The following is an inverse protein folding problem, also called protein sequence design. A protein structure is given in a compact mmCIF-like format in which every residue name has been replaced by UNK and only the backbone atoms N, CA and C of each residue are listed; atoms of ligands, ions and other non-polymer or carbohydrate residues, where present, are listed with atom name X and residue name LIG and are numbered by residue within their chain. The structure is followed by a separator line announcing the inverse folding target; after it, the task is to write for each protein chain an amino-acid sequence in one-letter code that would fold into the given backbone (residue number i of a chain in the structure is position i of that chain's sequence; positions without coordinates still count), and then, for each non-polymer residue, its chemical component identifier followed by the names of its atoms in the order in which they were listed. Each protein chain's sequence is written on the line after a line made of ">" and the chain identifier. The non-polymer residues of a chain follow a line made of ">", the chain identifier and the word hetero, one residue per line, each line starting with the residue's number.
data_IF_096935424829
#
_entry.id   IF_096935424829
#
_cell.length_a   1.000
_cell.length_b   1.000
_cell.length_c   1.000
_cell.angle_alpha   90.00
_cell.angle_beta   90.00
_cell.angle_gamma   90.00
#
_symmetry.space_group_name_H-M   'P 1'
#
loop_
_entity.id
_entity.type
_entity.pdbx_description
1 polymer ?
#
# COMPACT_ATOMS: atom_id res chain seq x y z
N UNK A 1 7.28 -44.22 -0.40
CA UNK A 1 6.93 -43.15 -0.34
C UNK A 1 6.75 -42.08 0.84
N UNK A 2 7.61 -40.86 0.52
CA UNK A 2 7.31 -40.20 1.92
C UNK A 2 6.27 -39.15 2.09
N UNK A 3 5.47 -39.74 2.98
CA UNK A 3 4.14 -39.37 3.02
C UNK A 3 4.17 -37.51 3.31
N UNK A 4 4.16 -36.74 2.47
CA UNK A 4 4.81 -35.55 2.71
C UNK A 4 3.59 -34.66 3.58
N UNK A 5 3.66 -34.15 4.65
CA UNK A 5 2.39 -33.75 4.94
C UNK A 5 2.31 -32.15 4.63
N UNK A 6 1.05 -31.96 4.63
CA UNK A 6 0.74 -30.65 4.36
C UNK A 6 1.15 -29.83 5.72
N UNK A 7 1.38 -28.21 5.11
CA UNK A 7 2.17 -27.67 6.25
C UNK A 7 0.98 -26.19 6.49
N UNK A 8 0.75 -25.92 8.06
CA UNK A 8 -0.07 -24.77 8.11
C UNK A 8 1.33 -23.32 8.01
N UNK A 9 0.57 -22.69 7.26
CA UNK A 9 1.55 -21.27 7.38
C UNK A 9 0.83 -19.91 7.73
N UNK A 10 1.24 -19.48 8.59
CA UNK A 10 0.58 -18.08 9.05
C UNK A 10 1.51 -16.98 8.74
N UNK A 11 1.04 -16.10 7.66
CA UNK A 11 1.97 -15.11 7.03
C UNK A 11 1.34 -13.63 7.71
N UNK A 12 2.11 -12.72 7.72
CA UNK A 12 1.70 -11.27 7.98
C UNK A 12 2.37 -10.60 7.11
N UNK A 13 1.82 -9.53 6.53
CA UNK A 13 2.59 -8.10 5.98
C UNK A 13 2.06 -7.03 6.53
N UNK A 14 3.27 -6.45 6.39
CA UNK A 14 3.96 -5.23 7.27
C UNK A 14 5.01 -4.27 7.33
N UNK A 15 4.99 -3.35 7.40
CA UNK A 15 4.04 -2.13 8.57
C UNK A 15 2.80 -1.89 8.12
N UNK A 16 1.70 -2.12 9.03
CA UNK A 16 -0.13 -1.41 8.65
C UNK A 16 0.09 -0.21 9.38
N UNK A 17 0.40 -0.20 10.47
CA UNK A 17 0.09 1.19 11.47
C UNK A 17 0.82 2.78 10.70
N UNK A 18 2.29 2.32 9.89
CA UNK A 18 3.24 3.18 9.78
C UNK A 18 2.37 3.52 7.92
N UNK A 19 2.10 2.47 7.54
CA UNK A 19 1.48 2.61 6.17
C UNK A 19 -0.01 2.55 6.05
N UNK A 20 -0.96 2.49 6.81
CA UNK A 20 -2.80 2.84 6.81
C UNK A 20 -2.70 4.00 7.55
N UNK A 21 -2.01 4.42 8.70
CA UNK A 21 -2.00 5.19 9.91
C UNK A 21 -1.50 6.17 9.61
N UNK A 22 -0.71 6.68 9.34
CA UNK A 22 0.15 7.62 8.85
C UNK A 22 -0.50 8.25 7.58
N UNK A 23 -1.88 8.76 7.16
CA UNK A 23 -2.51 9.38 6.48
C UNK A 23 -3.01 10.88 6.85
N UNK A 24 -2.24 12.24 5.88
CA UNK A 24 -2.86 13.03 6.46
C UNK A 24 -4.17 13.57 5.49
N UNK A 25 -4.73 13.01 4.50
CA UNK A 25 -5.92 13.04 3.98
C UNK A 25 -6.56 11.70 3.76
N UNK A 26 -8.03 11.80 3.86
CA UNK A 26 -8.74 10.57 3.94
C UNK A 26 -8.67 9.39 2.52
N UNK A 27 -8.30 10.16 1.48
CA UNK A 27 -7.92 9.63 0.57
C UNK A 27 -6.34 8.74 0.41
N UNK A 28 -5.37 8.87 1.43
CA UNK A 28 -4.23 8.21 2.01
C UNK A 28 -4.37 7.61 2.74
N UNK A 29 -5.43 7.21 3.61
CA UNK A 29 -6.38 6.35 4.77
C UNK A 29 -7.02 5.28 4.05
N UNK A 30 -7.49 5.49 2.79
CA UNK A 30 -8.20 4.83 1.88
C UNK A 30 -6.95 4.23 1.21
N UNK A 31 -6.62 4.73 0.41
CA UNK A 31 -4.97 4.20 -0.50
C UNK A 31 -4.04 3.03 0.40
N UNK A 32 -3.59 3.50 1.66
CA UNK A 32 -3.04 2.65 2.54
C UNK A 32 -3.72 1.11 2.64
N UNK A 33 -5.24 1.37 2.95
CA UNK A 33 -6.17 0.16 3.34
C UNK A 33 -6.19 -0.72 2.51
N UNK A 34 -6.01 0.28 1.08
CA UNK A 34 -6.67 -0.38 -0.57
C UNK A 34 -5.96 -1.27 -0.74
N UNK A 35 -4.64 -0.55 -0.93
CA UNK A 35 -3.05 -1.35 -1.41
C UNK A 35 -2.64 -2.19 -0.09
N UNK A 36 -2.95 -2.36 0.91
CA UNK A 36 -2.65 -3.57 1.88
C UNK A 36 -3.41 -5.05 1.65
N UNK A 37 -5.09 -4.58 1.59
CA UNK A 37 -5.59 -5.48 1.17
C UNK A 37 -5.72 -6.30 -0.11
N UNK A 38 -5.00 -5.20 -1.28
CA UNK A 38 -4.35 -5.49 -2.53
C UNK A 38 -3.42 -6.72 -2.87
N UNK A 39 -2.21 -6.13 -1.97
CA UNK A 39 -0.99 -6.98 -1.16
C UNK A 39 -1.10 -8.26 -0.82
N UNK A 40 -2.31 -8.23 0.56
CA UNK A 40 -2.84 -9.60 0.69
C UNK A 40 -3.65 -10.66 -0.36
N UNK A 41 -4.05 -9.88 -1.07
CA UNK A 41 -5.26 -10.76 -2.17
C UNK A 41 -4.18 -11.13 -3.23
N UNK A 42 -2.79 -10.99 -3.79
CA UNK A 42 -2.12 -11.34 -4.40
C UNK A 42 -1.43 -12.43 -3.44
N UNK A 43 -0.76 -12.30 -2.50
CA UNK A 43 -0.10 -13.21 -1.54
C UNK A 43 -1.38 -14.79 -1.22
N UNK A 44 -2.39 -14.22 -1.20
CA UNK A 44 -3.41 -15.13 -1.15
C UNK A 44 -3.55 -16.23 -2.33
N UNK A 45 -3.78 -15.13 -3.54
CA UNK A 45 -3.77 -15.94 -4.42
C UNK A 45 -2.86 -16.73 -4.89
N UNK A 46 -1.80 -16.43 -5.37
CA UNK A 46 -0.52 -17.28 -5.17
C UNK A 46 -0.85 -18.77 -3.92
N UNK A 47 -0.60 -18.71 -3.67
CA UNK A 47 -1.11 -19.77 -2.49
C UNK A 47 -2.03 -21.24 -2.79
N UNK A 48 -3.13 -20.49 -3.91
CA UNK A 48 -4.59 -20.61 -4.48
C UNK A 48 -4.08 -21.27 -5.60
N UNK A 49 -3.09 -20.71 -6.47
CA UNK A 49 -2.86 -20.59 -7.72
C UNK A 49 -1.62 -21.70 -7.89
N UNK A 50 -0.88 -22.07 -6.51
CA UNK A 50 0.22 -23.24 -6.37
C UNK A 50 -0.55 -24.09 -5.69
N UNK A 51 -1.82 -24.72 -5.78
CA UNK A 51 -2.87 -25.81 -5.42
C UNK A 51 -2.51 -25.59 -3.81
N UNK A 52 -2.26 -24.59 -3.16
CA UNK A 52 -2.76 -24.41 -1.72
C UNK A 52 -3.73 -23.97 -1.15
N UNK A 53 -4.19 -23.81 -0.03
CA UNK A 53 -5.71 -23.23 0.38
C UNK A 53 -5.33 -22.15 1.58
N UNK A 54 -6.47 -21.35 1.44
CA UNK A 54 -6.56 -20.27 2.37
C UNK A 54 -7.90 -21.04 3.72
N UNK A 55 -6.53 -21.13 4.79
CA UNK A 55 -7.42 -21.80 6.18
C UNK A 55 -8.43 -20.53 6.78
N UNK A 56 -8.05 -19.27 6.73
CA UNK A 56 -8.05 -18.13 7.65
C UNK A 56 -7.92 -16.61 6.78
N UNK A 57 -8.81 -15.61 6.51
CA UNK A 57 -10.39 -15.92 6.81
C UNK A 57 -10.45 -16.40 5.37
N UNK A 58 -11.74 -15.99 5.68
CA UNK A 58 -12.59 -17.40 4.04
C UNK A 58 -12.76 -16.16 3.15
N UNK A 59 -12.05 -16.83 2.02
CA UNK A 59 -12.06 -15.75 0.66
C UNK A 59 -12.33 -15.99 -0.48
N UNK A 60 -13.39 -17.01 -0.67
CA UNK A 60 -13.60 -17.77 -1.95
C UNK A 60 -14.37 -16.86 -2.77
N UNK A 61 -15.12 -16.18 -1.87
CA UNK A 61 -16.05 -15.06 -2.64
C UNK A 61 -15.99 -13.85 -2.20
N UNK A 62 -14.22 -13.55 -2.28
CA UNK A 62 -13.65 -12.29 -2.03
C UNK A 62 -13.73 -11.76 -3.52
N UNK A 63 -13.97 -10.34 -3.75
CA UNK A 63 -14.11 -9.82 -5.13
C UNK A 63 -12.32 -9.59 -5.99
N UNK A 64 -11.45 -9.49 -4.91
CA UNK A 64 -9.83 -9.26 -5.28
C UNK A 64 -9.22 -10.62 -5.48
N UNK A 65 -9.72 -11.64 -4.82
CA UNK A 65 -9.51 -13.04 -4.96
C UNK A 65 -9.71 -13.70 -6.44
N UNK A 66 -11.18 -13.45 -6.67
CA UNK A 66 -11.84 -13.84 -7.87
C UNK A 66 -11.14 -12.86 -9.24
N UNK A 67 -11.11 -11.60 -8.81
CA UNK A 67 -10.08 -11.03 -10.10
C UNK A 67 -8.83 -11.56 -10.25
N UNK A 68 -8.14 -11.92 -9.79
CA UNK A 68 -6.96 -12.24 -9.58
C UNK A 68 -7.16 -14.34 -10.21
N UNK A 69 -7.54 -14.88 -9.66
CA UNK A 69 -7.58 -16.09 -10.12
C UNK A 69 -8.71 -16.51 -11.88
N UNK A 70 -10.23 -15.98 -11.66
CA UNK A 70 -10.54 -16.10 -12.62
C UNK A 70 -10.65 -15.15 -14.06
N UNK A 71 -10.28 -14.08 -13.47
CA UNK A 71 -9.78 -12.52 -14.40
C UNK A 71 -11.32 -12.54 -15.13
N UNK A 72 -12.62 -12.60 -14.26
CA UNK A 72 -13.73 -12.37 -14.98
C UNK A 72 -15.03 -12.56 -13.69
N UNK A 73 -15.91 -11.43 -14.36
CA UNK A 73 -17.33 -12.14 -13.83
C UNK A 73 -17.54 -11.29 -12.26
N UNK A 74 -16.62 -10.67 -11.97
CA UNK A 74 -16.68 -9.32 -10.47
C UNK A 74 -16.89 -8.36 -10.96
N UNK A 75 -17.47 -7.50 -10.22
CA UNK A 75 -17.22 -5.67 -10.36
C UNK A 75 -15.98 -5.52 -9.10
N UNK A 76 -14.99 -5.03 -9.67
CA UNK A 76 -13.49 -4.84 -8.55
C UNK A 76 -13.88 -3.86 -7.54
N UNK A 77 -14.21 -4.01 -6.00
CA UNK A 77 -14.35 -3.80 -5.04
C UNK A 77 -13.61 -2.36 -5.01
N UNK A 78 -14.26 -0.84 -4.37
CA UNK A 78 -13.98 -0.10 -4.21
C UNK A 78 -12.68 0.12 -2.49
N UNK A 79 -13.44 -0.64 -1.46
CA UNK A 79 -12.29 -1.15 -0.09
C UNK A 79 -11.88 -2.17 -0.07
N UNK A 80 -11.05 -2.28 0.39
CA UNK A 80 -10.54 -3.58 0.88
C UNK A 80 -11.16 -4.16 1.83
N UNK A 81 -11.29 -5.35 1.41
CA UNK A 81 -11.77 -6.32 2.80
C UNK A 81 -10.69 -7.47 3.47
N UNK A 82 -9.55 -7.68 2.34
CA UNK A 82 -8.98 -8.96 2.99
C UNK A 82 -7.67 -8.33 4.68
N UNK A 83 -7.37 -8.71 5.39
CA UNK A 83 -6.78 -8.83 6.35
C UNK A 83 -5.20 -9.15 5.80
N UNK A 84 -4.25 -8.32 6.37
CA UNK A 84 -2.91 -8.50 6.69
C UNK A 84 -2.10 -9.63 7.29
N UNK A 85 -3.26 -10.22 7.56
CA UNK A 85 -2.50 -11.43 8.55
C UNK A 85 -3.72 -12.77 7.88
N UNK A 86 -3.23 -13.56 7.32
CA UNK A 86 -4.09 -15.17 7.20
C UNK A 86 -2.93 -16.26 7.70
N UNK A 87 -3.76 -17.31 7.76
CA UNK A 87 -3.30 -18.68 7.28
C UNK A 87 -3.83 -19.68 6.10
N UNK A 88 -2.75 -20.28 5.57
CA UNK A 88 -2.93 -21.10 4.56
C UNK A 88 -2.31 -22.31 4.92
N UNK A 89 -2.71 -23.63 3.95
CA UNK A 89 -2.06 -24.86 3.82
C UNK A 89 -1.38 -24.82 2.53
N UNK A 90 -0.39 -25.26 2.57
CA UNK A 90 0.68 -25.62 1.49
C UNK A 90 0.96 -26.70 1.10
N UNK A 91 1.08 -26.98 -0.18
CA UNK A 91 1.52 -28.17 -1.09
C UNK A 91 2.75 -28.56 -0.10
N UNK A 92 3.24 -29.85 -0.31
CA UNK A 92 4.39 -30.67 -0.37
C UNK A 92 5.24 -29.67 -1.28
N UNK A 93 6.79 -29.43 -0.83
CA UNK A 93 7.58 -28.74 -2.01
C UNK A 93 7.15 -27.26 -1.88
N UNK A 94 5.68 -26.95 -1.65
CA UNK A 94 5.70 -25.24 -1.93
C UNK A 94 6.07 -24.57 -0.83
N UNK A 95 7.03 -23.61 -0.26
CA UNK A 95 7.42 -23.10 0.69
C UNK A 95 6.64 -21.40 0.56
N UNK A 96 6.61 -21.13 1.95
CA UNK A 96 6.04 -19.67 1.68
C UNK A 96 6.11 -18.68 1.07
N UNK A 97 7.74 -18.58 0.23
CA UNK A 97 8.33 -17.66 -0.13
C UNK A 97 7.88 -17.03 -1.38
N UNK A 98 7.07 -18.08 -2.11
CA UNK A 98 5.59 -17.60 -2.95
C UNK A 98 4.76 -16.52 -2.88
N UNK A 99 5.01 -16.40 -1.68
CA UNK A 99 3.66 -15.13 -0.56
C UNK A 99 4.97 -13.78 -1.05
N UNK A 100 6.12 -13.87 -0.39
CA UNK A 100 6.89 -12.71 -0.54
C UNK A 100 6.74 -12.47 -1.85
N UNK A 101 6.87 -13.77 -3.16
CA UNK A 101 7.56 -13.32 -4.06
C UNK A 101 6.24 -12.64 -5.38
N UNK A 102 5.23 -12.81 -4.84
CA UNK A 102 3.99 -12.68 -5.25
C UNK A 102 4.28 -10.99 -4.82
N UNK A 103 3.60 -10.79 -3.49
CA UNK A 103 3.41 -9.41 -2.72
C UNK A 103 4.88 -8.12 -3.33
N UNK A 104 5.61 -8.71 -3.44
CA UNK A 104 7.17 -7.68 -3.94
C UNK A 104 6.77 -7.37 -5.28
N UNK A 105 6.58 -8.48 -6.23
CA UNK A 105 6.50 -8.23 -7.46
C UNK A 105 5.31 -7.05 -8.18
N UNK A 106 4.40 -7.42 -7.05
CA UNK A 106 3.09 -6.42 -7.45
C UNK A 106 3.05 -5.23 -6.88
N UNK A 107 4.10 -5.35 -6.18
CA UNK A 107 4.29 -3.90 -5.48
C UNK A 107 5.74 -3.28 -6.30
N UNK A 108 6.59 -3.87 -6.98
CA UNK A 108 7.27 -3.60 -7.72
C UNK A 108 6.80 -2.47 -8.91
N UNK A 109 5.79 -3.77 -9.38
CA UNK A 109 5.07 -3.02 -10.58
C UNK A 109 4.35 -2.00 -10.26
N UNK A 110 3.57 -1.58 -9.37
CA UNK A 110 2.76 -0.38 -9.06
C UNK A 110 4.13 0.72 -9.31
N UNK A 111 4.75 0.27 -7.74
CA UNK A 111 5.82 1.48 -7.82
C UNK A 111 6.81 1.98 -8.64
N UNK A 112 6.85 1.33 -9.77
CA UNK A 112 7.44 1.35 -11.29
C UNK A 112 6.34 2.18 -12.14
N UNK A 113 5.55 2.08 -12.08
CA UNK A 113 4.63 2.89 -13.04
C UNK A 113 4.23 4.38 -12.16
N UNK A 114 4.43 4.73 -11.04
CA UNK A 114 4.72 5.83 -10.50
C UNK A 114 5.63 6.43 -11.05
N UNK A 115 6.95 5.81 -10.56
CA UNK A 115 8.24 6.15 -11.23
C UNK A 115 8.09 6.49 -12.63
N UNK A 116 7.76 5.92 -13.25
CA UNK A 116 8.14 6.40 -14.88
C UNK A 116 6.90 7.69 -15.25
N UNK A 117 5.96 7.67 -14.24
CA UNK A 117 5.12 8.75 -14.71
C UNK A 117 5.39 9.99 -14.27
N UNK A 118 5.76 9.74 -12.59
CA UNK A 118 5.92 11.11 -11.94
C UNK A 118 7.43 11.58 -11.32
N UNK A 119 7.89 10.57 -11.09
CA UNK A 119 9.54 11.20 -10.38
C UNK A 119 10.92 10.79 -11.31
N UNK A 120 10.61 9.32 -12.90
CA UNK A 120 11.48 9.68 -13.32
C UNK A 120 12.10 11.39 -14.25
N UNK A 121 11.11 12.31 -14.82
CA UNK A 121 10.82 13.02 -14.98
C UNK A 121 11.86 14.15 -14.75
N UNK A 122 11.81 13.96 -12.82
CA UNK A 122 12.50 15.09 -12.53
C UNK A 122 13.83 14.37 -11.53
N UNK A 123 14.25 13.31 -11.58
CA UNK A 123 15.08 12.72 -11.04
C UNK A 123 16.42 13.43 -11.47
N UNK A 124 16.83 14.33 -12.59
CA UNK A 124 18.04 14.81 -12.52
C UNK A 124 18.08 16.16 -11.63
N UNK A 125 16.91 16.55 -10.66
CA UNK A 125 16.80 17.52 -10.18
C UNK A 125 17.65 16.83 -8.59
N UNK A 126 17.62 15.64 -8.24
CA UNK A 126 18.13 15.42 -7.12
C UNK A 126 19.04 15.31 -6.65
N UNK A 127 19.71 15.52 -5.82
CA UNK A 127 20.98 15.30 -4.81
C UNK A 127 21.46 14.03 -4.78
N UNK A 128 20.42 13.29 -4.85
CA UNK A 128 21.06 11.78 -5.20
C UNK A 128 21.91 11.03 -6.24
N UNK A 129 23.46 10.51 -6.08
CA UNK A 129 24.22 9.98 -7.69
C UNK A 129 23.39 9.46 -8.17
N UNK A 130 22.35 8.66 -7.71
CA UNK A 130 21.37 7.44 -8.51
C UNK A 130 20.19 7.16 -7.42
N UNK A 131 19.38 7.99 -7.53
CA UNK A 131 17.82 8.46 -7.37
C UNK A 131 16.84 7.32 -7.66
N UNK A 132 17.24 6.29 -8.54
CA UNK A 132 16.44 5.22 -9.28
C UNK A 132 16.64 4.14 -8.36
N UNK A 133 18.22 4.17 -7.73
CA UNK A 133 18.83 2.94 -6.68
C UNK A 133 17.69 3.21 -5.58
N UNK A 134 17.91 4.64 -5.16
CA UNK A 134 16.98 4.64 -3.88
C UNK A 134 16.12 4.81 -3.77
N UNK A 135 15.35 4.64 -5.04
CA UNK A 135 13.43 4.29 -4.99
C UNK A 135 13.21 3.22 -4.81
N UNK A 136 14.01 2.33 -5.42
CA UNK A 136 14.28 0.82 -5.89
C UNK A 136 14.32 0.31 -4.43
N UNK A 137 15.53 0.65 -3.69
CA UNK A 137 15.59 0.48 -2.25
C UNK A 137 14.67 0.62 -1.05
N UNK A 138 14.19 1.57 -1.02
CA UNK A 138 13.08 1.82 -0.46
C UNK A 138 11.72 1.65 -0.94
N UNK A 139 11.83 0.94 -2.38
CA UNK A 139 10.27 0.02 -2.73
C UNK A 139 9.90 -1.49 -2.01
N UNK A 140 11.72 -1.87 -2.25
CA UNK A 140 11.88 -3.08 -2.12
C UNK A 140 11.94 -3.43 -0.97
N UNK A 141 12.34 -2.31 0.24
CA UNK A 141 12.43 -2.65 1.63
C UNK A 141 11.34 -2.24 2.60
N UNK A 142 10.20 -1.44 1.97
CA UNK A 142 9.44 -1.33 2.74
C UNK A 142 8.03 -2.33 3.47
N UNK A 143 7.94 -3.79 2.83
CA UNK A 143 7.31 -4.47 3.41
C UNK A 143 8.44 -5.57 3.93
N UNK A 144 7.93 -6.08 4.96
CA UNK A 144 8.22 -6.81 5.97
C UNK A 144 7.22 -7.80 5.53
N UNK A 145 7.67 -8.90 5.12
CA UNK A 145 6.57 -10.20 4.95
C UNK A 145 7.31 -11.23 6.08
N UNK A 146 6.43 -11.97 7.25
CA UNK A 146 7.01 -13.05 7.89
C UNK A 146 5.73 -13.88 8.17
N UNK A 147 6.30 -15.14 8.48
CA UNK A 147 5.62 -16.23 8.47
C UNK A 147 6.17 -16.76 9.39
N UNK A 148 5.58 -18.14 10.13
CA UNK A 148 5.98 -18.72 10.85
C UNK A 148 5.29 -20.16 9.88
N UNK A 149 5.97 -21.32 10.14
CA UNK A 149 5.66 -22.83 9.06
C UNK A 149 5.14 -23.89 10.30
N UNK A 150 4.42 -24.31 10.72
CA UNK A 150 3.48 -24.81 11.55
C UNK A 150 3.29 -26.51 11.37
N UNK A 151 4.02 -27.56 11.48
CA UNK A 151 3.79 -29.05 11.15
C UNK A 151 2.71 -29.39 12.34
N UNK A 152 1.70 -30.36 11.62
CA UNK A 152 0.46 -31.31 12.40
C UNK A 152 1.49 -31.65 13.66
N UNK A 153 0.80 -31.87 15.06
CA UNK A 153 1.20 -32.56 15.90
C UNK A 153 -0.13 -33.54 16.55
N UNK A 154 0.78 -34.98 16.62
CA UNK A 154 -0.31 -35.99 17.23
C UNK A 154 -1.31 -35.05 17.80
N UNK A 155 -2.66 -35.36 17.97
CA UNK A 155 -3.55 -35.22 19.06
C UNK A 155 -3.93 -33.54 18.98
N UNK A 156 -3.41 -32.74 17.84
CA UNK A 156 -3.96 -31.37 17.60
C UNK A 156 -4.81 -31.30 16.93
N UNK A 157 -6.27 -30.58 17.21
CA UNK A 157 -7.26 -30.16 16.45
C UNK A 157 -6.43 -28.98 15.42
N UNK A 158 -7.44 -29.05 14.18
CA UNK A 158 -7.45 -27.74 13.44
C UNK A 158 -7.18 -26.61 14.25
N UNK A 159 -8.01 -26.33 15.15
CA UNK A 159 -8.32 -25.14 16.16
C UNK A 159 -7.03 -24.77 16.79
N UNK A 160 -6.23 -25.73 17.70
CA UNK A 160 -5.29 -25.60 18.52
C UNK A 160 -4.11 -25.42 17.51
N UNK A 161 -4.08 -26.04 16.34
CA UNK A 161 -2.83 -25.48 15.87
C UNK A 161 -2.88 -24.39 14.91
N UNK A 162 -4.06 -23.53 14.79
CA UNK A 162 -4.04 -22.03 14.47
C UNK A 162 -3.54 -21.59 15.49
N UNK A 163 -4.29 -21.86 16.64
CA UNK A 163 -3.71 -20.79 17.90
C UNK A 163 -2.15 -21.15 18.26
N UNK A 164 -1.84 -22.06 18.01
CA UNK A 164 -0.36 -22.22 18.35
C UNK A 164 0.68 -21.92 17.05
N UNK A 165 0.46 -21.71 15.71
CA UNK A 165 0.35 -21.06 14.68
C UNK A 165 0.05 -19.07 15.01
N UNK A 166 -0.31 -18.87 15.50
CA UNK A 166 -0.92 -17.63 15.67
C UNK A 166 0.03 -16.70 17.21
N UNK A 167 0.52 -17.36 17.93
CA UNK A 167 1.44 -17.70 19.10
C UNK A 167 2.90 -17.12 18.36
N UNK A 168 3.08 -18.55 17.57
CA UNK A 168 4.69 -18.28 17.41
C UNK A 168 4.45 -17.27 16.29
N UNK A 169 3.34 -16.57 15.59
CA UNK A 169 3.92 -15.87 14.30
C UNK A 169 4.06 -14.07 15.47
N UNK A 170 3.33 -13.84 16.65
CA UNK A 170 3.56 -13.21 17.24
C UNK A 170 4.40 -12.93 18.13
N UNK A 171 5.58 -14.34 18.90
CA UNK A 171 6.97 -13.97 18.61
C UNK A 171 7.82 -13.99 17.59
N UNK A 172 7.49 -14.52 16.12
CA UNK A 172 8.60 -13.94 15.43
C UNK A 172 8.71 -12.49 15.09
N UNK A 173 7.25 -12.01 15.75
CA UNK A 173 7.20 -10.33 14.69
C UNK A 173 8.14 -9.67 16.06
N UNK A 174 8.41 -10.30 17.17
CA UNK A 174 9.51 -9.40 17.95
C UNK A 174 10.77 -9.39 18.10
N UNK A 175 11.05 -10.75 16.63
CA UNK A 175 12.38 -10.94 15.94
C UNK A 175 12.54 -10.19 14.78
N UNK A 176 12.39 -8.35 14.69
CA UNK A 176 12.07 -7.76 13.95
C UNK A 176 13.64 -7.26 13.99
N UNK A 177 14.71 -7.31 12.53
CA UNK A 177 15.90 -6.35 12.16
C UNK A 177 15.58 -5.36 11.56
N UNK A 178 14.85 -4.53 12.29
CA UNK A 178 14.66 -3.21 11.60
C UNK A 178 15.70 -2.67 11.08
N UNK A 179 16.45 -3.07 9.56
CA UNK A 179 17.46 -2.69 8.53
C UNK A 179 16.92 -1.42 8.02
N UNK A 180 17.62 -0.62 8.30
CA UNK A 180 17.15 0.84 7.84
C UNK A 180 18.42 0.60 6.09
N UNK A 181 17.53 1.41 5.57
CA UNK A 181 18.33 1.28 4.14
C UNK A 181 19.53 1.64 4.10
N UNK A 182 20.50 0.72 3.27
CA UNK A 182 21.89 1.70 2.97
C UNK A 182 22.48 3.44 2.48
N UNK A 183 20.89 3.51 2.35
CA UNK A 183 20.81 4.92 1.88
C UNK A 183 21.31 6.31 2.92
N UNK A 184 21.50 5.68 4.17
CA UNK A 184 22.47 5.99 4.95
C UNK A 184 23.74 6.05 4.58
N UNK A 185 24.05 5.22 4.11
CA UNK A 185 25.50 4.55 3.16
C UNK A 185 26.08 5.66 2.10
N UNK A 186 25.03 6.06 1.46
CA UNK A 186 25.31 6.59 0.22
C UNK A 186 25.56 8.44 0.61
N UNK A 187 24.49 9.03 1.36
CA UNK A 187 24.67 10.30 1.18
C UNK A 187 24.86 10.51 3.07
N UNK A 188 25.47 9.34 4.01
CA UNK A 188 26.32 9.62 5.47
C UNK A 188 24.93 9.86 6.11
N UNK A 189 25.02 9.85 7.17
CA UNK A 189 23.88 10.43 8.17
C UNK A 189 23.20 11.69 7.91
N UNK A 190 24.31 12.58 7.61
CA UNK A 190 23.68 14.25 7.22
C UNK A 190 22.97 14.70 6.17
N UNK A 191 22.67 13.90 5.07
CA UNK A 191 22.62 14.06 4.15
C UNK A 191 20.70 13.84 3.79
N UNK A 192 19.96 14.56 3.02
CA UNK A 192 18.80 14.35 2.96
C UNK A 192 17.52 14.74 4.20
N UNK A 193 16.84 15.54 4.27
CA UNK A 193 15.71 15.32 4.84
C UNK A 193 14.35 13.98 5.22
N UNK A 194 14.04 13.76 6.13
CA UNK A 194 12.92 12.24 6.31
C UNK A 194 11.95 13.07 5.83
N UNK A 195 10.81 12.09 5.17
CA UNK A 195 9.68 11.78 4.48
C UNK A 195 8.67 12.58 5.77
N UNK A 196 7.94 13.49 5.24
CA UNK A 196 6.81 14.23 6.09
C UNK A 196 5.36 13.03 6.60
N UNK A 197 5.52 12.07 6.05
CA UNK A 197 4.56 11.37 6.00
C UNK A 197 4.94 10.22 6.48
N UNK A 198 6.02 9.53 6.22
CA UNK A 198 6.57 8.50 7.15
C UNK A 198 8.28 8.76 7.30
N UNK A 199 8.06 9.49 8.52
CA UNK A 199 10.02 9.76 9.00
C UNK A 199 10.65 8.85 8.84
N UNK A 200 10.64 7.63 9.46
CA UNK A 200 11.50 6.69 9.06
C UNK A 200 12.56 6.16 7.92
N UNK A 201 11.87 6.77 6.79
CA UNK A 201 12.51 6.87 5.37
C UNK A 201 12.96 8.55 4.74
N UNK A 202 13.74 8.49 4.22
CA UNK A 202 14.51 9.68 3.43
C UNK A 202 13.17 10.26 2.76
N UNK A 203 13.32 11.36 2.14
CA UNK A 203 12.70 12.20 1.07
C UNK A 203 13.66 11.88 -0.25
N UNK A 204 12.90 11.97 -1.24
CA UNK A 204 13.59 11.63 -2.63
C UNK A 204 14.45 12.87 -3.09
N UNK A 205 14.28 14.06 -2.58
CA UNK A 205 15.50 15.00 -3.36
C UNK A 205 16.90 14.82 -2.72
N UNK A 206 16.89 14.48 -1.39
CA UNK A 206 18.34 14.15 -1.68
C UNK A 206 19.28 15.89 -0.81
N UNK A 207 17.95 16.42 -0.41
CA UNK A 207 18.89 17.82 0.14
C UNK A 207 18.26 17.89 1.81
N UNK A 208 19.52 18.14 2.18
CA UNK A 208 19.40 18.70 4.08
C UNK A 208 18.80 20.18 4.01
N UNK A 209 17.69 20.67 3.91
CA UNK A 209 17.07 22.07 3.96
C UNK A 209 17.66 23.01 4.98
N UNK A 210 18.39 22.51 6.23
CA UNK A 210 19.54 23.34 6.63
C UNK A 210 20.60 23.77 5.66
N UNK A 211 21.18 23.53 4.42
CA UNK A 211 21.95 23.81 3.72
C UNK A 211 21.31 23.84 2.14
N UNK A 212 20.38 23.58 1.80
CA UNK A 212 19.64 23.74 0.26
C UNK A 212 18.23 23.60 0.47
N UNK A 213 17.80 24.54 1.06
CA UNK A 213 16.27 24.78 1.00
C UNK A 213 15.78 24.87 -0.47
N UNK A 214 16.35 26.22 -1.10
CA UNK A 214 16.54 26.41 -2.50
C UNK A 214 16.05 25.16 -3.56
N UNK A 215 17.40 24.38 -3.32
CA UNK A 215 17.05 23.31 -4.73
C UNK A 215 16.04 22.21 -4.09
N UNK A 216 15.69 21.94 -2.56
CA UNK A 216 14.92 21.14 -1.97
C UNK A 216 13.42 21.07 -2.70
N UNK A 217 13.03 22.80 -2.87
CA UNK A 217 12.07 23.49 -2.99
C UNK A 217 11.49 23.42 -4.86
N UNK A 218 12.90 23.57 -5.24
CA UNK A 218 13.04 23.16 -7.08
C UNK A 218 12.49 21.52 -7.30
N UNK A 219 13.36 20.45 -6.64
CA UNK A 219 12.47 19.26 -6.82
C UNK A 219 11.72 19.20 -6.26
N UNK A 220 10.49 19.57 -5.61
CA UNK A 220 9.50 19.84 -5.10
C UNK A 220 8.52 20.31 -5.95
N UNK A 221 8.44 21.50 -6.32
CA UNK A 221 7.99 21.96 -7.23
C UNK A 221 7.73 21.71 -8.25
N UNK A 222 8.63 21.50 -9.21
CA UNK A 222 8.75 20.89 -10.32
C UNK A 222 7.81 19.17 -10.11
N UNK A 223 7.81 18.61 -9.39
CA UNK A 223 7.38 17.01 -9.09
C UNK A 223 5.77 17.62 -9.04
N UNK A 224 5.64 19.01 -8.10
CA UNK A 224 3.94 19.00 -7.97
C UNK A 224 3.59 19.91 -9.05
N UNK A 225 4.28 20.67 -9.91
CA UNK A 225 3.88 21.46 -11.00
C UNK A 225 2.95 20.39 -12.03
N UNK A 226 4.00 19.47 -12.23
CA UNK A 226 3.47 18.15 -13.37
C UNK A 226 1.57 17.83 -13.43
N UNK A 227 1.38 17.97 -14.38
CA UNK A 227 -0.27 17.52 -14.47
C UNK A 227 -0.97 16.54 -13.67
N UNK A 228 -1.97 17.04 -12.82
CA UNK A 228 -2.58 16.36 -11.99
C UNK A 228 -1.67 15.42 -10.73
N UNK A 229 -0.99 16.41 -10.42
CA UNK A 229 0.34 16.52 -9.25
C UNK A 229 0.26 17.51 -8.14
N UNK A 230 -0.55 18.68 -8.48
CA UNK A 230 -0.79 19.88 -7.70
C UNK A 230 -1.94 19.96 -6.74
N UNK A 231 -2.72 19.14 -7.19
CA UNK A 231 -3.69 19.04 -5.92
C UNK A 231 -3.39 17.74 -5.04
N UNK A 232 -2.26 16.67 -5.27
CA UNK A 232 -2.13 15.95 -4.57
C UNK A 232 -1.11 15.96 -3.69
N UNK A 233 -0.01 16.64 -4.18
CA UNK A 233 1.38 17.06 -3.10
C UNK A 233 0.92 18.53 -2.91
N UNK A 234 0.98 18.95 -1.61
CA UNK A 234 0.95 20.30 -0.87
C UNK A 234 2.17 20.94 -0.86
N UNK A 235 2.29 22.42 -0.87
CA UNK A 235 3.25 23.35 -0.54
C UNK A 235 4.33 22.60 0.21
N UNK A 236 5.45 22.30 0.07
CA UNK A 236 6.34 22.51 1.27
C UNK A 236 6.50 20.88 1.47
N UNK A 237 5.33 19.87 0.76
CA UNK A 237 5.24 19.02 1.67
C UNK A 237 6.28 17.34 0.83
N UNK A 238 7.13 16.75 1.30
CA UNK A 238 7.96 16.01 0.85
C UNK A 238 7.88 14.53 1.25
N UNK A 239 8.35 13.69 0.76
CA UNK A 239 7.45 12.27 0.41
C UNK A 239 9.10 11.23 0.22
N UNK A 240 8.86 9.93 0.94
CA UNK A 240 9.92 9.01 0.46
C UNK A 240 8.80 8.20 -0.69
N UNK A 241 9.95 7.71 -1.54
CA UNK A 241 8.96 6.57 -2.21
C UNK A 241 7.81 5.25 -2.06
N UNK A 242 7.69 5.06 -1.34
CA UNK A 242 6.48 4.42 -0.84
C UNK A 242 5.24 5.05 0.23
N UNK A 243 5.29 6.28 0.16
CA UNK A 243 4.68 7.54 0.41
C UNK A 243 4.43 8.18 -0.78
N UNK A 244 5.06 8.96 -1.95
CA UNK A 244 4.49 8.95 -2.84
C UNK A 244 3.46 8.06 -3.90
N UNK A 245 3.81 6.61 -3.55
CA UNK A 245 2.99 5.16 -4.43
C UNK A 245 2.16 5.80 -3.58
N UNK A 246 1.79 5.68 -2.34
CA UNK A 246 0.49 5.43 -1.35
C UNK A 246 -0.40 6.81 -2.14
N UNK A 247 0.10 8.26 -2.30
CA UNK A 247 -0.18 9.38 -2.63
C UNK A 247 -0.63 9.61 -4.11
N UNK A 248 0.10 8.88 -5.02
CA UNK A 248 -0.04 9.30 -6.72
C UNK A 248 -0.94 7.71 -6.94
N UNK A 249 -0.92 6.76 -6.73
CA UNK A 249 -1.48 5.81 -7.58
C UNK A 249 -3.44 5.81 -7.91
N UNK A 250 -3.83 6.57 -6.75
CA UNK A 250 -5.13 6.94 -7.31
C UNK A 250 -5.59 7.80 -8.48
N UNK A 251 -4.23 8.35 -8.96
CA UNK A 251 -4.43 9.41 -10.28
C UNK A 251 -3.79 8.99 -11.47
N UNK A 252 -3.10 7.61 -11.37
CA UNK A 252 -2.72 7.20 -12.72
C UNK A 252 -3.65 6.47 -13.69
N UNK A 253 -3.42 6.40 -14.74
CA UNK A 253 -4.50 6.16 -15.52
C UNK A 253 -5.53 5.02 -16.18
N UNK A 254 -6.50 4.77 -16.34
CA UNK A 254 -7.28 3.50 -16.10
C UNK A 254 -6.38 2.55 -16.54
N UNK A 255 -5.83 2.20 -17.77
CA UNK A 255 -5.05 1.44 -18.28
C UNK A 255 -4.37 0.93 -17.40
N UNK A 256 -3.09 2.14 -17.08
CA UNK A 256 -2.44 2.09 -16.11
C UNK A 256 -2.38 1.15 -15.34
N UNK A 257 -3.83 1.49 -14.19
CA UNK A 257 -3.91 1.22 -13.00
C UNK A 257 -4.05 -0.56 -13.61
N UNK A 258 -5.00 -0.90 -15.07
CA UNK A 258 -5.23 -1.90 -15.06
C UNK A 258 -4.29 -2.93 -15.61
N UNK A 259 -3.07 -2.49 -16.01
CA UNK A 259 -2.06 -3.05 -16.59
C UNK A 259 -1.34 -3.46 -15.50
N UNK A 260 -1.43 -2.52 -14.51
CA UNK A 260 -0.47 -2.80 -12.70
C UNK A 260 -1.25 -3.48 -11.35
N UNK A 261 -2.21 -3.24 -11.44
CA UNK A 261 -3.11 -3.92 -10.34
C UNK A 261 -4.12 -4.68 -10.35
N UNK A 262 -4.16 -4.73 -12.27
CA UNK A 262 -5.28 -5.80 -12.60
C UNK A 262 -6.87 -5.31 -12.85
N UNK A 263 -6.78 -4.15 -12.25
CA UNK A 263 -8.47 -3.33 -12.80
C UNK A 263 -8.47 -1.86 -12.07
N UNK A 264 -9.54 -1.14 -12.09
CA UNK A 264 -9.50 0.19 -11.72
C UNK A 264 -10.62 0.03 -10.40
N UNK A 265 -10.04 0.37 -9.22
CA UNK A 265 -11.20 0.12 -8.23
C UNK A 265 -12.43 0.57 -8.39
N UNK A 266 -13.84 -0.08 -8.37
CA UNK A 266 -14.93 0.53 -8.58
C UNK A 266 -15.01 0.76 -9.65
N UNK A 267 -14.52 0.30 -10.96
CA UNK A 267 -14.66 0.21 -12.06
C UNK A 267 -14.97 1.60 -12.58
N UNK A 268 -14.13 2.63 -11.55
CA UNK A 268 -14.51 4.10 -12.27
C UNK A 268 -13.25 4.97 -11.23
N UNK A 269 -12.59 5.51 -12.20
CA UNK A 269 -11.43 6.03 -11.93
C UNK A 269 -11.91 7.67 -11.28
N UNK A 270 -13.27 7.94 -11.44
CA UNK A 270 -13.37 9.25 -10.58
C UNK A 270 -13.71 9.17 -8.93
N UNK A 271 -14.43 7.88 -8.83
CA UNK A 271 -14.95 7.49 -7.22
C UNK A 271 -13.58 7.51 -6.54
N UNK A 272 -12.23 6.47 -7.21
CA UNK A 272 -11.30 6.64 -6.43
C UNK A 272 -9.92 8.45 -6.03
N UNK A 273 -10.64 8.91 -6.64
CA UNK A 273 -9.66 10.43 -6.82
C UNK A 273 -10.63 11.32 -5.94
N UNK A 274 -11.91 10.77 -5.36
CA UNK A 274 -12.59 11.79 -5.01
C UNK A 274 -13.00 11.70 -3.35
N UNK A 275 -12.17 11.85 -2.57
CA UNK A 275 -12.76 11.26 -0.79
C UNK A 275 -12.97 12.98 -0.09
N UNK A 276 -14.31 12.69 0.62
CA UNK A 276 -14.34 13.58 0.84
C UNK A 276 -13.28 14.27 2.35
N UNK A 277 -13.07 15.70 2.69
CA UNK A 277 -12.06 15.47 4.02
C UNK A 277 -13.09 15.46 5.19
N UNK A 278 -11.95 15.17 6.40
CA UNK A 278 -12.56 14.85 7.02
C UNK A 278 -13.25 16.30 7.72
N UNK A 279 -13.15 17.77 7.45
CA UNK A 279 -13.95 19.00 7.89
C UNK A 279 -15.05 18.66 7.14
N UNK A 280 -15.34 18.00 5.36
CA UNK A 280 -16.48 17.94 4.94
C UNK A 280 -17.39 16.93 5.87
N UNK A 281 -17.17 15.71 6.31
CA UNK A 281 -17.67 14.42 6.89
C UNK A 281 -18.10 15.30 7.96
N UNK A 282 -17.38 15.95 8.79
CA UNK A 282 -17.89 16.46 10.05
C UNK A 282 -19.10 17.76 9.94
N UNK A 283 -18.74 18.22 9.05
CA UNK A 283 -20.37 19.04 8.82
C UNK A 283 -21.34 18.65 7.97
N UNK A 284 -20.75 17.35 7.04
CA UNK A 284 -22.24 16.80 6.49
C UNK A 284 -23.72 16.65 7.38
N UNK A 285 -23.34 16.45 8.31
CA UNK A 285 -24.97 16.49 9.37
C UNK A 285 -25.78 17.44 9.07
N UNK A 286 -25.36 18.77 9.46
CA UNK A 286 -25.37 19.98 9.39
C UNK A 286 -25.90 20.34 8.22
N UNK A 287 -25.15 20.16 6.86
CA UNK A 287 -25.14 20.91 5.62
C UNK A 287 -26.80 19.45 5.21
N UNK A 288 -26.35 18.20 5.63
CA UNK A 288 -27.91 17.91 5.15
C UNK A 288 -29.37 18.55 5.72
N UNK A 289 -29.06 19.19 7.07
CA UNK A 289 -30.47 19.74 7.95
C UNK A 289 -30.70 20.90 6.77
N UNK A 290 -29.72 21.55 6.81
CA UNK A 290 -29.65 23.09 6.02
C UNK A 290 -30.21 22.77 4.53
N UNK A 291 -29.82 21.46 3.33
CA UNK A 291 -30.38 21.72 2.40
C UNK A 291 -32.01 20.61 2.52
N UNK A 292 -32.49 19.75 3.72
CA UNK A 292 -33.63 19.86 3.72
C UNK A 292 -34.58 20.87 4.28
N UNK A 293 -34.23 21.98 4.97
CA UNK A 293 -34.90 23.20 5.29
C UNK A 293 -35.18 23.96 4.39
N UNK A 294 -35.14 23.58 2.48
CA UNK A 294 -34.97 24.13 1.53
C UNK A 294 -36.83 24.94 1.32
N UNK A 295 -36.97 25.07 2.36
CA UNK A 295 -38.33 26.69 2.00
C UNK A 295 -37.93 28.04 2.31
N UNK A 296 -36.59 27.85 2.91
CA UNK A 296 -36.14 29.12 3.50
C UNK A 296 -34.72 30.10 3.03
N UNK A 297 -33.89 29.23 2.35
CA UNK A 297 -32.90 30.01 1.31
C UNK A 297 -32.41 29.54 0.70
N UNK A 298 -32.64 29.65 -0.66
CA UNK A 298 -31.78 29.71 -2.00
C UNK A 298 -30.56 30.11 -2.21
N UNK A 299 -30.27 31.15 -1.68
CA UNK A 299 -28.72 31.32 -2.42
C UNK A 299 -27.79 30.81 -1.69
N UNK A 300 -27.53 29.88 -1.10
CA UNK A 300 -26.37 29.46 -0.48
C UNK A 300 -26.24 27.88 -1.02
N UNK A 301 -26.68 27.67 -1.47
CA UNK A 301 -26.51 25.99 -1.71
C UNK A 301 -26.37 26.06 -3.27
N UNK A 302 -26.58 26.76 -4.19
CA UNK A 302 -26.27 26.82 -5.63
C UNK A 302 -24.81 26.77 -5.64
N UNK A 303 -24.14 27.62 -4.31
CA UNK A 303 -22.51 27.51 -4.39
C UNK A 303 -21.65 26.64 -3.86
N UNK A 304 -22.33 25.77 -3.57
CA UNK A 304 -21.61 24.28 -2.88
C UNK A 304 -21.10 23.08 -4.05
N UNK A 305 -22.46 23.27 -5.36
CA UNK A 305 -22.08 22.58 -6.59
C UNK A 305 -21.55 22.88 -7.56
N UNK A 306 -21.07 24.15 -7.23
CA UNK A 306 -19.65 24.58 -8.36
C UNK A 306 -18.72 23.98 -8.08
#
# INVERSE_FOLDING_TARGET
>A
MTGGVMKHVILSITPVQEFVGQARRTRDLWAGSYLLSWLSAQAMAAVKEAGGEIVMPQVDDDPMIRLLIHRNGVTPPVVGSLPNQFTARLPVGVGPEICREAVQDAWGKLAEAVWCKFVKPVKELSNFPDLSAVWTQQIKGFWEIAWVVVPPVDGEDERQTLKRAGDLLRRRKLWRSHLLPDEYATLGREGGDHCQLMPDWRELSGYARASHADKQDDFWAELRNRPGNSVQITDGERLCAPALVKRLFPILMPNVLRDTIGWVPGNDGGEIRSWPSTRYMAVLPWLRRVANRQDANKPFIDRLRA
#
